data_IF_391372139932
#
_entry.id   IF_391372139932
#
_cell.length_a   1.000
_cell.length_b   1.000
_cell.length_c   1.000
_cell.angle_alpha   90.00
_cell.angle_beta   90.00
_cell.angle_gamma   90.00
#
_symmetry.space_group_name_H-M   'P 1'
#
loop_
_entity.id
_entity.type
_entity.pdbx_description
1 polymer ?
#
# COMPACT_ATOMS: atom_id res chain seq x y z
N UNK A 1 4.85 -23.71 -27.66
CA UNK A 1 5.47 -23.12 -26.13
C UNK A 1 4.11 -22.81 -25.05
N UNK A 2 4.06 -24.08 -24.74
CA UNK A 2 2.52 -23.11 -23.53
C UNK A 2 3.71 -22.66 -22.53
N UNK A 3 3.58 -21.30 -22.32
CA UNK A 3 4.11 -20.32 -21.51
C UNK A 3 3.15 -20.62 -20.45
N UNK A 4 3.43 -21.51 -19.20
CA UNK A 4 2.85 -21.72 -18.22
C UNK A 4 3.09 -19.99 -17.06
N UNK A 5 2.14 -19.15 -17.69
CA UNK A 5 2.40 -17.80 -16.31
C UNK A 5 1.61 -18.19 -15.29
N UNK A 6 2.62 -17.39 -14.28
CA UNK A 6 2.31 -17.54 -12.56
C UNK A 6 1.04 -17.05 -12.52
N UNK A 7 0.27 -16.82 -11.75
CA UNK A 7 -0.96 -16.51 -11.01
C UNK A 7 -1.12 -14.50 -11.30
N UNK A 8 -0.15 -14.53 -11.18
CA UNK A 8 0.45 -12.61 -11.59
C UNK A 8 0.65 -12.48 -12.69
N UNK A 9 1.20 -13.27 -14.35
CA UNK A 9 1.41 -13.60 -15.53
C UNK A 9 2.55 -13.57 -15.85
N UNK A 10 3.55 -13.72 -15.05
CA UNK A 10 4.88 -13.80 -15.68
C UNK A 10 5.15 -15.18 -15.61
N UNK A 11 6.24 -15.21 -16.32
CA UNK A 11 7.00 -16.28 -17.03
C UNK A 11 7.87 -16.47 -15.96
N UNK A 12 7.69 -17.00 -14.70
CA UNK A 12 8.46 -17.60 -13.88
C UNK A 12 7.76 -18.44 -12.56
N UNK A 13 8.50 -19.56 -11.88
CA UNK A 13 8.22 -19.84 -10.85
C UNK A 13 7.69 -19.19 -9.86
N UNK A 14 6.58 -18.96 -8.64
CA UNK A 14 5.97 -18.45 -7.43
C UNK A 14 7.34 -18.84 -6.64
N UNK A 15 8.05 -19.34 -6.74
CA UNK A 15 9.02 -18.98 -5.70
C UNK A 15 10.25 -18.44 -6.42
N UNK A 16 10.33 -18.47 -7.49
CA UNK A 16 11.61 -17.28 -7.83
C UNK A 16 11.40 -16.37 -8.12
N UNK A 17 9.49 -15.72 -8.19
CA UNK A 17 9.21 -14.72 -7.86
C UNK A 17 8.94 -13.55 -7.08
N UNK A 18 9.81 -12.52 -6.97
CA UNK A 18 10.07 -11.64 -5.96
C UNK A 18 9.09 -10.97 -5.67
N UNK A 19 8.11 -10.89 -4.78
CA UNK A 19 6.52 -9.81 -4.55
C UNK A 19 6.83 -8.61 -3.35
N UNK A 20 6.44 -7.78 -3.50
CA UNK A 20 6.76 -6.69 -2.95
C UNK A 20 4.92 -6.39 -2.29
N UNK A 21 4.31 -6.68 -0.89
CA UNK A 21 3.32 -6.37 -0.75
C UNK A 21 2.93 -5.04 -0.14
N UNK A 22 2.28 -4.04 -0.39
CA UNK A 22 1.83 -2.93 0.54
C UNK A 22 1.09 -3.63 1.67
N UNK A 23 1.32 -2.96 2.96
CA UNK A 23 0.90 -3.52 3.88
C UNK A 23 0.26 -2.19 4.92
N UNK A 24 -0.81 -2.17 5.15
CA UNK A 24 -1.14 -0.43 5.41
C UNK A 24 -1.71 -1.13 6.58
N UNK A 25 -1.52 -2.57 7.45
CA UNK A 25 -2.22 -2.87 8.72
C UNK A 25 -3.48 -3.48 8.50
N UNK A 26 -4.16 -3.10 7.30
CA UNK A 26 -5.92 -3.46 7.19
C UNK A 26 -6.27 -4.89 6.76
N UNK A 27 -7.68 -5.25 6.75
CA UNK A 27 -7.71 -6.71 6.61
C UNK A 27 -7.34 -7.11 5.35
N UNK A 28 -7.67 -6.12 4.18
CA UNK A 28 -7.16 -6.39 2.67
C UNK A 28 -6.05 -6.65 2.25
N UNK A 29 -5.19 -5.74 2.68
CA UNK A 29 -3.54 -5.84 2.24
C UNK A 29 -3.06 -7.43 3.26
N UNK A 30 -3.47 -6.91 4.45
CA UNK A 30 -3.09 -8.84 4.99
C UNK A 30 -3.40 -9.84 4.24
N UNK A 31 -4.94 -9.73 3.66
CA UNK A 31 -5.30 -10.99 3.38
C UNK A 31 -4.41 -11.22 2.14
N UNK A 32 -3.83 -10.05 1.52
CA UNK A 32 -3.09 -10.04 -0.29
C UNK A 32 -1.55 -10.76 -0.03
N UNK A 33 -1.46 -10.60 0.94
CA UNK A 33 0.18 -10.85 1.66
C UNK A 33 -0.02 -12.10 1.89
N UNK A 34 -1.33 -12.55 3.05
CA UNK A 34 -1.06 -14.18 2.73
C UNK A 34 -1.24 -14.67 1.32
N UNK A 35 -1.91 -14.31 0.73
CA UNK A 35 -2.76 -15.41 -0.44
C UNK A 35 -1.19 -15.25 -1.15
N UNK A 36 -0.09 -14.17 -1.87
CA UNK A 36 1.05 -14.43 -2.46
C UNK A 36 1.76 -15.26 -1.63
N UNK A 37 1.92 -15.54 -0.04
CA UNK A 37 2.52 -16.55 0.79
C UNK A 37 2.10 -17.68 0.43
N UNK A 38 0.72 -18.19 0.80
CA UNK A 38 -0.01 -19.41 0.33
C UNK A 38 0.45 -20.28 -1.26
N UNK A 39 0.76 -19.25 -2.14
CA UNK A 39 0.82 -19.32 -3.25
C UNK A 39 2.23 -19.48 -3.69
N UNK A 40 3.51 -19.83 -2.64
CA UNK A 40 4.63 -19.67 -2.86
C UNK A 40 4.95 -18.71 -3.07
N UNK A 41 4.88 -17.70 -3.38
CA UNK A 41 5.74 -16.36 -3.70
C UNK A 41 6.84 -15.99 -2.44
N UNK A 42 7.95 -15.26 -3.55
CA UNK A 42 8.90 -14.48 -2.05
C UNK A 42 8.49 -13.33 -2.06
N UNK A 43 7.85 -13.19 -0.69
CA UNK A 43 7.13 -12.17 -0.59
C UNK A 43 7.91 -11.41 0.48
N UNK A 44 7.93 -9.85 -0.02
CA UNK A 44 8.54 -8.84 1.10
C UNK A 44 7.12 -8.18 1.79
N UNK A 45 6.74 -7.67 2.75
CA UNK A 45 5.55 -6.75 2.99
C UNK A 45 6.42 -4.78 3.27
N UNK A 46 6.12 -4.36 2.79
CA UNK A 46 6.16 -2.79 3.31
C UNK A 46 4.92 -1.85 3.52
N UNK A 47 5.50 -1.23 4.97
CA UNK A 47 4.53 -0.08 5.72
C UNK A 47 5.23 1.22 5.29
N UNK A 48 4.65 1.73 4.83
CA UNK A 48 5.02 3.67 4.64
C UNK A 48 4.42 4.30 6.40
N UNK A 49 4.94 4.50 7.04
CA UNK A 49 5.13 5.41 7.95
C UNK A 49 4.91 6.86 7.57
N UNK A 50 3.82 7.28 7.38
CA UNK A 50 3.29 8.66 7.27
C UNK A 50 3.55 9.52 8.38
N UNK A 51 3.00 9.55 9.80
CA UNK A 51 2.95 10.46 10.89
C UNK A 51 4.08 10.00 11.99
N UNK A 52 4.51 10.86 12.28
CA UNK A 52 5.55 10.76 14.10
C UNK A 52 4.03 10.26 15.04
N UNK A 53 4.77 9.60 15.83
CA UNK A 53 4.34 9.25 17.03
C UNK A 53 4.08 10.39 17.74
N UNK A 54 3.12 11.42 17.77
CA UNK A 54 2.52 12.11 18.88
C UNK A 54 1.34 11.77 19.34
N UNK A 55 1.36 11.15 20.86
CA UNK A 55 -0.09 11.14 21.54
C UNK A 55 -1.12 11.05 21.28
N UNK A 56 -1.40 12.50 20.00
CA UNK A 56 -2.78 12.45 19.46
C UNK A 56 -2.98 11.88 18.76
N UNK A 57 -1.90 11.48 17.81
CA UNK A 57 -2.57 10.92 16.74
C UNK A 57 -2.46 9.19 16.52
N UNK A 58 -2.15 8.55 17.56
CA UNK A 58 -2.68 7.41 18.16
C UNK A 58 -4.01 6.69 18.69
N UNK A 59 -4.23 8.18 18.72
CA UNK A 59 -5.82 7.70 19.38
C UNK A 59 -7.05 7.93 18.34
N UNK A 60 -6.29 8.37 17.16
CA UNK A 60 -7.49 8.82 16.16
C UNK A 60 -6.90 7.50 15.14
N UNK A 61 -8.09 7.41 14.29
CA UNK A 61 -8.30 6.22 13.33
C UNK A 61 -7.47 6.79 12.23
N UNK A 62 -6.37 7.68 12.17
CA UNK A 62 -5.35 8.09 10.85
C UNK A 62 -4.96 7.20 10.35
N UNK A 63 -4.90 6.71 8.93
CA UNK A 63 -4.92 6.71 7.95
C UNK A 63 -3.20 6.01 7.89
N UNK A 64 -2.72 4.93 7.98
CA UNK A 64 -0.79 5.19 8.51
C UNK A 64 -0.57 5.55 9.50
N UNK A 65 -1.66 5.27 10.64
CA UNK A 65 -1.04 5.46 12.12
C UNK A 65 0.13 4.37 12.65
N UNK A 66 0.28 4.91 13.70
CA UNK A 66 1.27 3.79 14.62
C UNK A 66 0.95 2.55 14.99
N UNK A 67 -0.30 2.55 15.01
CA UNK A 67 -1.07 0.91 15.28
C UNK A 67 -1.08 0.42 14.25
N UNK A 68 -1.45 0.58 12.89
CA UNK A 68 -1.43 -0.23 11.70
C UNK A 68 0.04 -0.53 11.17
N UNK A 69 1.04 0.09 11.40
CA UNK A 69 2.49 -0.29 11.43
C UNK A 69 3.04 -1.37 12.43
N UNK A 70 2.09 -1.29 13.60
CA UNK A 70 2.35 -2.67 14.22
C UNK A 70 1.17 -4.25 14.29
N UNK A 71 0.42 -3.66 13.16
CA UNK A 71 -0.90 -4.63 13.08
C UNK A 71 -0.20 -5.45 11.90
N UNK A 72 0.56 -4.18 10.78
CA UNK A 72 1.06 -4.62 9.43
C UNK A 72 2.44 -5.44 9.98
N UNK A 73 3.11 -5.39 10.88
CA UNK A 73 4.02 -6.14 11.28
C UNK A 73 3.66 -7.93 12.35
N UNK A 74 2.47 -7.34 13.07
CA UNK A 74 2.32 -8.81 13.16
C UNK A 74 1.65 -9.84 12.48
N UNK A 75 1.03 -9.26 11.30
CA UNK A 75 0.76 -9.98 10.59
C UNK A 75 1.74 -10.39 9.63
N UNK A 76 2.92 -9.52 8.98
CA UNK A 76 4.06 -10.27 8.53
C UNK A 76 4.91 -11.32 9.56
N UNK A 77 4.98 -11.23 10.81
CA UNK A 77 5.56 -12.18 11.72
C UNK A 77 4.90 -13.31 11.71
N UNK A 78 3.51 -13.60 11.65
CA UNK A 78 2.32 -14.66 11.57
C UNK A 78 2.65 -15.46 10.28
N UNK A 79 2.46 -14.77 9.06
CA UNK A 79 2.84 -15.20 7.64
C UNK A 79 4.55 -15.72 7.32
N UNK A 80 5.48 -15.52 8.27
CA UNK A 80 6.80 -15.54 8.42
C UNK A 80 7.38 -14.92 7.19
N UNK A 81 6.73 -13.47 6.69
CA UNK A 81 7.38 -12.92 5.67
C UNK A 81 8.58 -11.80 6.16
N UNK A 82 9.17 -11.48 5.12
CA UNK A 82 9.96 -10.25 5.58
C UNK A 82 9.31 -9.01 5.35
N UNK A 83 9.32 -7.67 6.56
CA UNK A 83 8.78 -6.63 6.68
C UNK A 83 9.46 -5.63 7.18
N UNK A 84 9.23 -3.98 6.09
CA UNK A 84 10.06 -3.09 6.16
C UNK A 84 9.30 -2.11 6.16
N UNK A 85 9.79 -0.89 7.18
CA UNK A 85 9.15 0.01 7.41
C UNK A 85 9.41 1.41 6.49
N UNK A 86 9.00 2.07 5.98
CA UNK A 86 9.20 3.19 5.61
C UNK A 86 9.31 4.44 6.21
N UNK A 87 10.06 5.37 6.79
CA UNK A 87 9.74 6.52 6.96
C UNK A 87 9.51 7.85 6.02
N UNK A 88 8.35 8.35 6.08
CA UNK A 88 8.07 8.94 4.85
C UNK A 88 7.36 10.39 5.29
N UNK A 89 7.51 10.95 6.54
CA UNK A 89 6.63 11.93 7.07
C UNK A 89 7.30 13.41 6.75
N UNK A 90 8.26 13.75 6.09
CA UNK A 90 8.52 14.73 5.38
C UNK A 90 8.45 14.81 4.50
N UNK A 91 8.37 13.92 3.51
CA UNK A 91 7.54 13.40 2.03
C UNK A 91 6.53 14.16 2.06
N UNK A 92 5.33 13.22 3.15
CA UNK A 92 4.01 13.10 3.04
C UNK A 92 3.66 14.49 3.85
N UNK A 93 3.92 15.38 4.26
CA UNK A 93 3.82 17.00 5.24
C UNK A 93 4.26 17.71 3.78
N UNK A 94 5.28 17.34 3.06
CA UNK A 94 5.18 19.03 1.47
C UNK A 94 4.65 18.39 0.41
N UNK A 95 4.47 17.35 0.37
CA UNK A 95 3.59 16.54 -0.85
C UNK A 95 2.09 16.63 -0.47
N UNK A 96 1.20 16.49 0.74
CA UNK A 96 0.13 16.52 0.91
C UNK A 96 -0.20 17.96 2.17
N UNK A 97 0.47 17.91 2.74
CA UNK A 97 -0.19 18.45 3.94
C UNK A 97 -0.24 19.89 3.79
N UNK A 98 1.14 20.45 3.16
CA UNK A 98 1.06 21.95 2.61
C UNK A 98 0.50 22.04 1.47
N UNK A 99 0.40 21.35 0.62
CA UNK A 99 -0.56 21.16 -0.57
C UNK A 99 -2.29 21.31 -0.32
N UNK A 100 -2.42 20.60 0.88
CA UNK A 100 -4.14 20.52 1.28
C UNK A 100 -3.97 21.90 1.74
N UNK A 101 -3.40 22.66 2.37
CA UNK A 101 -3.26 23.84 3.52
C UNK A 101 -3.38 25.12 2.48
N UNK A 102 -2.50 25.17 1.42
CA UNK A 102 -2.61 26.01 0.09
C UNK A 102 -3.73 25.69 -1.06
N UNK A 103 -4.25 24.76 -1.04
CA UNK A 103 -5.91 24.57 -1.69
C UNK A 103 -6.92 25.19 -1.14
N UNK A 104 -6.99 24.65 0.57
CA UNK A 104 -8.04 24.71 1.41
C UNK A 104 -7.86 26.80 1.15
N UNK A 105 -6.74 27.28 1.82
CA UNK A 105 -6.41 28.80 1.36
C UNK A 105 -7.22 29.57 0.07
N UNK A 106 -6.69 28.80 -0.73
CA UNK A 106 -7.57 29.26 -2.53
C UNK A 106 -8.96 29.36 -2.59
N UNK A 107 -9.92 28.58 -1.45
CA UNK A 107 -10.95 27.97 -1.52
C UNK A 107 -11.56 26.98 -2.25
N UNK A 108 -10.44 25.98 -2.49
CA UNK A 108 -10.36 24.84 -3.17
C UNK A 108 -10.62 24.04 -2.46
N UNK A 109 -11.65 22.73 -3.01
CA UNK A 109 -11.83 21.71 -2.13
C UNK A 109 -10.60 20.64 -2.47
N UNK A 110 -9.67 20.64 -1.55
CA UNK A 110 -8.34 18.77 -2.07
C UNK A 110 -8.89 18.38 -1.41
N UNK A 111 -8.40 17.11 -2.39
CA UNK A 111 -8.31 15.62 -2.00
C UNK A 111 -7.41 15.21 -1.70
N UNK A 112 -7.19 15.31 -0.68
CA UNK A 112 -5.53 14.85 0.13
C UNK A 112 -5.10 13.25 -0.07
N UNK A 113 -6.14 12.67 -0.68
CA UNK A 113 -5.64 11.02 -0.50
C UNK A 113 -6.00 10.66 -1.68
N UNK A 114 -6.14 11.52 -3.02
CA UNK A 114 -5.94 11.11 -3.64
C UNK A 114 -4.17 11.79 -4.55
N UNK A 115 -3.98 12.31 -3.99
CA UNK A 115 -2.51 13.46 -4.00
C UNK A 115 -1.76 12.22 -3.24
N UNK A 116 -2.04 11.91 -2.34
CA UNK A 116 -1.13 11.00 -1.35
C UNK A 116 -0.89 10.05 -2.04
N UNK A 117 -1.96 8.98 -2.85
CA UNK A 117 -1.86 7.98 -3.32
C UNK A 117 -1.23 7.96 -4.64
N UNK A 118 -1.11 9.05 -5.30
CA UNK A 118 -0.56 9.59 -6.80
C UNK A 118 0.88 9.82 -6.40
N UNK A 119 1.54 10.84 -5.41
CA UNK A 119 2.51 11.24 -5.51
C UNK A 119 3.66 10.57 -4.38
N UNK A 120 3.07 9.73 -3.04
CA UNK A 120 3.73 9.07 -2.23
C UNK A 120 3.45 7.84 -2.39
N UNK A 121 2.64 7.10 -2.21
CA UNK A 121 2.43 5.64 -1.86
C UNK A 121 2.84 5.25 -3.09
N UNK A 122 2.33 5.34 -4.56
CA UNK A 122 2.22 4.37 -5.83
C UNK A 122 3.98 4.70 -6.15
N UNK A 123 4.17 6.29 -6.73
CA UNK A 123 5.75 6.50 -6.97
C UNK A 123 6.56 5.65 -6.14
N UNK A 124 6.64 6.15 -5.00
CA UNK A 124 7.97 5.80 -3.72
C UNK A 124 7.86 4.46 -3.79
N UNK A 125 6.88 3.55 -3.56
CA UNK A 125 6.81 2.56 -3.84
C UNK A 125 7.51 1.46 -4.70
N UNK A 126 6.62 1.69 -5.65
CA UNK A 126 7.30 1.29 -6.78
C UNK A 126 9.04 2.00 -7.06
N UNK A 127 9.22 2.96 -6.83
CA UNK A 127 10.70 3.09 -6.82
C UNK A 127 11.52 1.95 -5.70
N UNK A 128 10.83 2.19 -4.58
CA UNK A 128 11.57 0.79 -4.04
C UNK A 128 11.28 0.02 -3.94
N UNK A 129 9.71 -0.93 -4.82
CA UNK A 129 10.41 -2.15 -5.24
C UNK A 129 11.23 -2.57 -6.80
N UNK A 130 11.57 -1.34 -7.46
CA UNK A 130 12.79 -1.57 -8.42
C UNK A 130 13.88 -2.02 -7.77
N UNK A 131 14.44 -0.79 -6.99
CA UNK A 131 15.80 -1.06 -5.96
C UNK A 131 15.87 -2.04 -5.31
N UNK A 132 14.79 -2.91 -4.47
CA UNK A 132 14.75 -4.07 -4.50
C UNK A 132 14.58 -5.30 -5.27
N UNK A 133 14.70 -4.98 -6.74
CA UNK A 133 14.67 -6.01 -7.79
C UNK A 133 13.26 -6.76 -7.47
N UNK A 134 12.49 -6.33 -7.26
CA UNK A 134 11.20 -6.93 -7.06
C UNK A 134 10.30 -7.08 -8.82
N UNK A 135 9.88 -8.17 -8.73
CA UNK A 135 9.36 -8.61 -10.31
C UNK A 135 7.81 -7.98 -10.20
N UNK A 136 7.17 -7.53 -9.02
CA UNK A 136 5.98 -6.96 -8.91
C UNK A 136 5.38 -6.37 -7.67
N UNK A 137 5.14 -5.13 -7.98
CA UNK A 137 3.97 -4.82 -6.70
C UNK A 137 2.72 -4.91 -6.63
N UNK A 138 2.32 -5.26 -5.30
CA UNK A 138 0.99 -5.75 -5.46
C UNK A 138 0.22 -4.69 -4.26
N UNK A 139 -0.70 -4.33 -4.03
CA UNK A 139 -1.40 -3.56 -3.20
C UNK A 139 -2.88 -4.21 -2.80
N UNK A 140 -3.79 -4.30 -1.56
CA UNK A 140 -4.90 -4.63 -0.88
C UNK A 140 -5.87 -3.80 -1.85
N UNK A 141 -6.06 -2.26 -2.55
CA UNK A 141 -6.52 -2.02 -2.75
C UNK A 141 -7.82 -2.36 -3.91
N UNK A 142 -9.31 -2.05 -3.38
CA UNK A 142 -10.53 -2.60 -3.63
C UNK A 142 -11.11 -1.42 -4.31
N UNK A 143 -12.33 -1.78 -5.18
CA UNK A 143 -13.28 -0.57 -5.93
C UNK A 143 -14.63 -0.94 -5.57
N UNK A 144 -15.32 0.12 -4.77
CA UNK A 144 -16.56 -0.61 -4.16
C UNK A 144 -17.18 -0.12 -6.07
N UNK A 145 -17.78 -0.56 -6.86
CA UNK A 145 -18.48 -0.89 -7.74
C UNK A 145 -20.45 -0.05 -7.71
N UNK A 146 -20.76 -0.11 -6.55
CA UNK A 146 -22.13 0.06 -6.70
C UNK A 146 -22.70 1.30 -7.04
N UNK A 147 -22.03 2.40 -7.53
CA UNK A 147 -22.29 3.29 -8.44
C UNK A 147 -22.48 2.97 -9.82
N UNK A 148 -21.76 1.95 -10.12
CA UNK A 148 -22.13 1.12 -11.67
C UNK A 148 -23.73 0.83 -12.00
N UNK A 149 -24.31 0.23 -11.16
CA UNK A 149 -25.62 0.02 -11.76
C UNK A 149 -26.54 0.95 -11.93
N UNK A 150 -26.41 2.02 -10.96
CA UNK A 150 -26.99 3.37 -11.83
C UNK A 150 -26.92 3.68 -13.06
N UNK A 151 -25.78 3.09 -13.34
CA UNK A 151 -26.03 3.27 -14.89
C UNK A 151 -26.33 2.13 -16.00
N UNK A 152 -26.58 1.14 -15.83
CA UNK A 152 -27.59 0.30 -16.37
C UNK A 152 -29.22 0.70 -16.57
N UNK A 153 -29.37 1.76 -15.65
CA UNK A 153 -30.85 1.85 -15.89
C UNK A 153 -31.60 3.32 -16.69
N UNK A 154 -30.47 3.33 -17.24
CA UNK A 154 -29.70 4.89 -18.51
C UNK A 154 -29.95 4.22 -19.97
#
# INVERSE_FOLDING_TARGET
>A
MNLELNSIGLDKKPSDTKVIVAMSGGVDSSTVAGLMKMQGYNVTGITLKLYNDSKEVVKSKVCCSGQDVIDAKRVAHKLDIDHKILYYQDKFKQGVIDNFVESYLKGETPIPCVQCNQTVKFKDLYEVARDLKADALITGHSVSYTHLSCRREQ
#
